data_IF_104875036193
#
_entry.id   IF_104875036193
#
_cell.length_a   1.000
_cell.length_b   1.000
_cell.length_c   1.000
_cell.angle_alpha   90.00
_cell.angle_beta   90.00
_cell.angle_gamma   90.00
#
_symmetry.space_group_name_H-M   'P 1'
#
loop_
_entity.id
_entity.type
_entity.pdbx_description
1 polymer ?
#
# COMPACT_ATOMS: atom_id res chain seq x y z
N UNK A 1 -47.17 43.98 -31.11
CA UNK A 1 -46.82 43.47 -29.66
C UNK A 1 -46.96 42.54 -29.28
N UNK A 2 -46.22 41.48 -28.50
CA UNK A 2 -45.14 41.00 -28.48
C UNK A 2 -44.43 40.18 -28.63
N UNK A 3 -43.28 39.85 -29.18
CA UNK A 3 -42.77 38.22 -29.57
C UNK A 3 -42.08 37.50 -27.99
N UNK A 4 -43.05 36.25 -27.61
CA UNK A 4 -42.37 35.62 -26.75
C UNK A 4 -41.14 35.02 -27.06
N UNK A 5 -40.29 35.15 -26.40
CA UNK A 5 -38.87 34.26 -26.81
C UNK A 5 -38.51 33.54 -25.46
N UNK A 6 -39.06 32.07 -25.42
CA UNK A 6 -38.42 31.17 -24.54
C UNK A 6 -37.18 30.74 -24.50
N UNK A 7 -36.33 31.41 -23.85
CA UNK A 7 -34.76 31.08 -23.47
C UNK A 7 -35.07 29.49 -22.60
N UNK A 8 -34.09 28.82 -23.74
CA UNK A 8 -33.72 27.46 -22.64
C UNK A 8 -32.59 27.92 -21.90
N UNK A 9 -33.40 27.21 -20.62
CA UNK A 9 -32.51 27.32 -19.37
C UNK A 9 -31.42 25.60 -19.32
N UNK A 10 -30.22 25.90 -19.92
CA UNK A 10 -29.66 24.53 -19.93
C UNK A 10 -29.30 24.73 -18.50
N UNK A 11 -29.62 23.67 -17.72
CA UNK A 11 -28.88 23.25 -16.50
C UNK A 11 -27.78 22.57 -16.46
N UNK A 12 -26.28 23.76 -16.55
CA UNK A 12 -25.21 22.53 -16.25
C UNK A 12 -25.18 21.99 -14.75
N UNK A 13 -25.03 20.85 -15.08
CA UNK A 13 -25.10 19.84 -13.42
C UNK A 13 -23.83 19.71 -13.31
N UNK A 14 -23.30 20.98 -12.29
CA UNK A 14 -21.95 21.06 -11.69
C UNK A 14 -21.84 19.32 -10.92
N UNK A 15 -20.88 18.82 -11.18
CA UNK A 15 -20.54 17.66 -10.64
C UNK A 15 -19.82 17.71 -9.37
N UNK A 16 -20.68 18.14 -8.39
CA UNK A 16 -19.32 17.99 -6.94
C UNK A 16 -18.61 17.21 -7.06
N UNK A 17 -17.14 17.29 -6.82
CA UNK A 17 -16.19 16.34 -6.94
C UNK A 17 -16.99 16.23 -5.42
N UNK A 18 -17.33 15.26 -4.64
CA UNK A 18 -17.54 15.07 -2.85
C UNK A 18 -15.99 14.66 -2.11
N UNK A 19 -15.95 15.99 -1.20
CA UNK A 19 -14.96 15.69 -0.49
C UNK A 19 -14.98 14.42 0.48
N UNK A 20 -14.73 13.15 0.05
CA UNK A 20 -14.35 12.14 0.77
C UNK A 20 -14.21 12.15 2.39
N UNK A 21 -15.39 12.04 3.30
CA UNK A 21 -15.20 12.21 4.31
C UNK A 21 -13.98 10.77 4.88
N UNK A 22 -12.79 11.77 5.45
CA UNK A 22 -11.78 10.51 5.96
C UNK A 22 -12.50 9.02 6.89
N UNK A 23 -14.14 9.09 7.16
CA UNK A 23 -14.35 7.95 7.56
C UNK A 23 -15.04 6.95 6.82
N UNK A 24 -15.05 7.46 5.44
CA UNK A 24 -16.02 6.77 4.29
C UNK A 24 -14.92 6.44 3.24
N UNK A 25 -14.76 4.88 3.50
CA UNK A 25 -13.93 3.98 3.18
C UNK A 25 -14.30 2.77 3.15
N UNK A 26 -14.26 1.53 2.13
CA UNK A 26 -14.68 0.56 2.58
C UNK A 26 -13.98 -1.02 3.08
N UNK A 27 -12.87 -0.80 3.15
CA UNK A 27 -11.59 -1.57 3.47
C UNK A 27 -10.10 -1.14 3.23
N UNK A 28 -8.76 -1.61 4.07
CA UNK A 28 -7.41 -1.24 3.46
C UNK A 28 -6.89 -2.48 2.97
N UNK A 29 -6.08 -2.04 1.79
CA UNK A 29 -4.81 -2.41 1.49
C UNK A 29 -3.56 -2.34 2.39
N UNK A 30 -2.81 -3.61 2.10
CA UNK A 30 -1.65 -3.51 3.24
C UNK A 30 -0.68 -3.63 1.75
N UNK A 31 0.51 -2.59 1.74
CA UNK A 31 1.15 -2.80 0.63
C UNK A 31 2.44 -2.77 1.69
N UNK A 32 2.62 -3.94 0.77
CA UNK A 32 4.40 -4.75 1.01
C UNK A 32 5.49 -4.51 0.14
N UNK A 33 6.39 -3.51 0.21
CA UNK A 33 7.20 -3.08 -0.90
C UNK A 33 8.73 -4.19 -0.65
N UNK A 34 9.20 -5.09 -1.44
CA UNK A 34 10.60 -5.43 -1.92
C UNK A 34 11.18 -4.77 -1.73
N UNK A 35 12.09 -4.36 -0.98
CA UNK A 35 13.26 -3.73 -0.55
C UNK A 35 14.78 -3.43 -1.49
N UNK A 36 14.90 -4.94 -1.75
CA UNK A 36 15.93 -5.51 -2.81
C UNK A 36 15.58 -4.76 -4.15
N UNK A 37 14.57 -4.83 -4.71
CA UNK A 37 14.23 -4.41 -6.18
C UNK A 37 14.25 -2.73 -6.11
N UNK A 38 13.77 -2.69 -4.72
CA UNK A 38 13.75 -0.71 -4.86
C UNK A 38 14.87 -0.46 -5.01
N UNK A 39 15.74 -0.69 -4.16
CA UNK A 39 17.48 -0.27 -3.43
C UNK A 39 18.58 -0.65 -5.18
N UNK A 40 17.87 -1.64 -5.68
CA UNK A 40 18.61 -2.03 -7.24
C UNK A 40 17.90 -1.03 -8.01
N UNK A 41 16.66 -0.12 -7.72
CA UNK A 41 16.09 0.63 -9.05
C UNK A 41 16.78 1.97 -8.56
N UNK A 42 16.74 2.21 -7.15
CA UNK A 42 16.18 3.42 -6.77
C UNK A 42 17.81 4.45 -5.76
N UNK A 43 18.68 3.46 -5.82
CA UNK A 43 19.59 3.39 -4.28
C UNK A 43 21.24 2.53 -4.49
N UNK A 44 21.73 2.13 -5.97
CA UNK A 44 22.14 1.13 -5.96
C UNK A 44 23.46 1.81 -5.21
N UNK A 45 24.01 2.28 -4.43
CA UNK A 45 25.09 3.07 -4.00
C UNK A 45 24.86 2.89 -2.18
N UNK A 46 23.76 2.80 -2.02
CA UNK A 46 23.19 2.05 -0.18
C UNK A 46 23.32 3.60 0.60
N UNK A 47 22.92 4.49 -0.43
CA UNK A 47 22.81 5.78 0.42
C UNK A 47 22.10 6.17 1.50
N UNK A 48 21.02 5.40 1.27
CA UNK A 48 19.62 5.44 2.39
C UNK A 48 20.32 4.39 3.43
N UNK A 49 19.07 4.85 4.53
CA UNK A 49 19.44 3.65 5.17
C UNK A 49 18.69 2.11 5.50
N UNK A 50 17.61 2.56 3.96
CA UNK A 50 16.47 0.71 3.72
C UNK A 50 18.27 0.13 3.14
N UNK A 51 19.28 0.71 2.52
CA UNK A 51 20.07 0.49 1.20
C UNK A 51 21.55 0.28 1.97
N UNK A 52 21.88 1.01 2.42
CA UNK A 52 23.10 0.85 2.89
C UNK A 52 23.57 -0.53 3.86
N UNK A 53 23.04 -1.35 3.82
CA UNK A 53 22.96 -3.00 4.09
C UNK A 53 23.15 -3.07 6.37
N UNK A 54 23.05 -2.18 6.61
CA UNK A 54 23.34 -2.09 8.40
C UNK A 54 21.89 -2.76 8.51
N UNK A 55 20.95 -2.75 7.97
CA UNK A 55 19.48 -3.52 8.51
C UNK A 55 18.86 -4.16 7.03
N UNK A 56 18.74 -4.89 6.93
CA UNK A 56 17.91 -6.60 5.93
C UNK A 56 16.58 -5.86 6.01
N UNK A 57 16.59 -4.86 5.83
CA UNK A 57 14.99 -4.93 5.20
C UNK A 57 14.83 -5.45 3.97
N UNK A 58 13.96 -6.54 3.84
CA UNK A 58 13.37 -7.55 3.19
C UNK A 58 11.78 -7.08 2.28
N UNK A 59 10.88 -7.12 3.25
CA UNK A 59 9.89 -6.65 3.16
C UNK A 59 9.47 -5.32 4.12
N UNK A 60 9.20 -4.15 3.34
CA UNK A 60 8.77 -3.10 4.02
C UNK A 60 7.11 -2.51 4.02
N UNK A 61 6.76 -1.74 4.94
CA UNK A 61 5.44 -1.29 5.07
C UNK A 61 5.25 -0.29 4.19
N UNK A 62 5.10 -0.54 3.10
CA UNK A 62 4.69 0.80 2.51
C UNK A 62 3.98 1.42 2.81
N UNK A 63 2.30 1.24 2.95
CA UNK A 63 1.84 1.61 3.54
C UNK A 63 0.22 0.45 3.87
N UNK A 64 -0.67 1.79 4.33
CA UNK A 64 -1.84 0.55 4.49
C UNK A 64 -3.02 1.66 4.22
N UNK A 65 -3.12 1.41 2.87
CA UNK A 65 -3.86 2.72 2.06
C UNK A 65 -5.78 2.04 2.18
N UNK A 66 -6.68 3.11 3.03
CA UNK A 66 -8.14 3.42 2.70
C UNK A 66 -8.47 3.00 0.95
N UNK A 67 -9.44 1.98 0.91
CA UNK A 67 -9.72 1.96 -0.67
C UNK A 67 -11.37 1.62 -0.42
N UNK A 68 -12.05 2.00 -1.61
CA UNK A 68 -13.46 2.00 -1.66
C UNK A 68 -14.18 0.25 -2.76
N UNK A 69 -14.76 -0.05 -2.75
CA UNK A 69 -14.82 -1.26 -3.75
C UNK A 69 -14.52 -1.06 -5.36
N UNK A 70 -14.21 0.43 -5.59
CA UNK A 70 -13.97 1.25 -6.72
C UNK A 70 -13.41 2.48 -6.43
N UNK A 71 -12.19 2.29 -6.83
CA UNK A 71 -10.98 3.36 -6.52
C UNK A 71 -10.77 3.75 -4.69
N UNK A 72 -10.14 4.45 -5.00
CA UNK A 72 -9.74 5.05 -3.14
C UNK A 72 -9.56 6.56 -3.45
N UNK A 73 -9.67 6.93 -1.98
CA UNK A 73 -9.40 8.02 -1.51
C UNK A 73 -8.13 9.02 -1.51
N UNK A 74 -7.88 9.74 -1.09
CA UNK A 74 -6.52 10.63 -1.27
C UNK A 74 -6.30 11.92 -0.89
N UNK A 75 -5.19 12.18 -0.37
CA UNK A 75 -5.46 13.17 0.34
C UNK A 75 -6.42 13.75 1.25
N UNK A 76 -6.87 13.04 2.06
CA UNK A 76 -7.72 13.61 2.25
C UNK A 76 -7.84 15.22 3.43
N UNK A 77 -8.98 16.41 3.78
CA UNK A 77 -8.94 16.83 4.62
C UNK A 77 -8.96 15.76 6.30
N UNK A 78 -8.02 16.67 7.35
CA UNK A 78 -7.62 16.16 8.43
C UNK A 78 -7.52 17.26 9.38
N UNK A 79 -7.95 16.86 10.60
CA UNK A 79 -7.96 18.03 11.61
C UNK A 79 -6.09 17.73 12.23
N UNK A 80 -6.14 16.83 12.00
CA UNK A 80 -4.29 16.36 12.97
C UNK A 80 -3.17 16.77 11.53
N UNK A 81 -2.52 17.55 11.79
CA UNK A 81 -0.96 18.30 11.13
C UNK A 81 -0.84 17.03 10.44
N UNK A 82 0.05 18.00 8.96
CA UNK A 82 0.35 17.16 7.69
C UNK A 82 2.00 16.66 7.95
N UNK A 83 2.63 17.06 9.20
CA UNK A 83 4.00 16.45 9.07
C UNK A 83 4.01 15.55 10.31
N UNK A 84 3.76 14.58 9.94
CA UNK A 84 4.72 13.16 10.89
C UNK A 84 5.35 13.70 12.05
N UNK A 85 5.65 14.17 13.51
CA UNK A 85 6.39 13.78 14.11
C UNK A 85 7.76 13.19 14.01
N UNK A 86 9.22 13.71 14.23
CA UNK A 86 9.81 12.58 14.10
C UNK A 86 10.43 11.27 15.28
N UNK A 87 9.67 11.60 16.67
CA UNK A 87 9.42 10.79 17.55
C UNK A 87 8.90 9.79 17.21
N UNK A 88 7.20 10.04 16.23
CA UNK A 88 6.37 8.59 15.97
C UNK A 88 6.90 7.95 15.08
N UNK A 89 7.44 8.69 13.67
CA UNK A 89 8.14 7.97 12.85
C UNK A 89 9.40 7.19 12.93
N UNK A 90 9.97 7.41 14.02
CA UNK A 90 11.55 6.86 14.44
C UNK A 90 10.78 4.92 15.21
N UNK A 91 9.46 5.49 15.90
CA UNK A 91 8.78 4.54 16.22
C UNK A 91 8.80 3.08 15.40
N UNK A 92 8.89 3.38 13.79
CA UNK A 92 8.33 2.75 12.61
C UNK A 92 9.68 2.00 11.95
N UNK A 93 10.86 2.60 12.04
CA UNK A 93 11.78 2.29 11.47
C UNK A 93 12.03 1.04 10.82
N UNK A 94 11.43 0.44 11.55
CA UNK A 94 12.02 -1.59 11.55
C UNK A 94 11.37 -1.53 10.48
N UNK A 95 9.76 -0.77 10.28
CA UNK A 95 9.03 -1.50 8.68
C UNK A 95 9.13 -0.52 7.97
N UNK A 96 9.16 1.28 8.12
CA UNK A 96 9.08 2.21 7.01
C UNK A 96 10.68 2.98 7.18
N UNK A 97 11.24 2.50 6.40
CA UNK A 97 12.58 2.89 7.00
C UNK A 97 12.84 4.47 6.49
N UNK A 98 12.16 5.42 6.41
CA UNK A 98 12.29 6.96 6.22
C UNK A 98 11.37 7.51 6.94
N UNK A 99 11.10 9.02 7.95
CA UNK A 99 10.57 9.70 8.12
C UNK A 99 10.07 10.45 6.77
N UNK A 100 10.75 10.22 5.92
CA UNK A 100 10.05 10.92 4.00
C UNK A 100 8.87 10.13 3.70
N UNK A 101 9.16 8.67 3.64
CA UNK A 101 8.04 7.59 3.20
C UNK A 101 6.95 7.72 4.65
N UNK A 102 7.45 7.72 5.77
CA UNK A 102 6.10 7.65 6.75
C UNK A 102 5.36 9.14 6.64
N UNK A 103 6.17 10.31 6.29
CA UNK A 103 5.31 11.55 6.06
C UNK A 103 4.30 11.33 4.32
N UNK A 104 4.92 11.03 3.37
CA UNK A 104 3.82 10.70 2.32
C UNK A 104 2.85 9.55 2.58
N UNK A 105 3.27 8.19 3.65
CA UNK A 105 1.89 7.71 3.32
C UNK A 105 0.77 8.05 4.39
N UNK A 106 1.17 9.46 5.51
CA UNK A 106 0.19 9.61 6.28
C UNK A 106 -0.32 10.69 5.41
N UNK A 107 0.46 11.78 4.37
CA UNK A 107 -0.64 13.00 4.02
C UNK A 107 -1.51 12.14 2.99
N UNK A 108 -0.96 10.98 1.96
CA UNK A 108 -1.47 10.56 1.16
C UNK A 108 -2.69 9.78 1.42
N UNK A 109 -2.52 8.62 2.22
CA UNK A 109 -3.61 7.85 2.77
C UNK A 109 -4.00 7.73 3.75
N UNK A 110 -3.00 7.69 5.36
CA UNK A 110 -3.49 8.09 6.57
C UNK A 110 -4.61 9.35 7.22
N UNK A 111 -4.72 10.12 6.29
CA UNK A 111 -5.59 11.19 6.31
C UNK A 111 -6.65 11.15 6.21
N UNK A 112 -7.12 10.15 4.65
CA UNK A 112 -8.26 9.29 4.74
C UNK A 112 -8.55 8.37 5.93
N UNK A 113 -7.78 7.80 6.37
CA UNK A 113 -8.70 6.80 7.62
C UNK A 113 -9.46 7.63 8.32
N UNK A 114 -9.36 8.81 8.85
CA UNK A 114 -10.46 9.51 9.83
C UNK A 114 -9.76 9.04 11.48
N UNK A 115 -8.50 8.12 11.44
CA UNK A 115 -7.75 7.95 12.75
C UNK A 115 -6.89 9.29 13.28
N UNK A 116 -5.93 9.26 14.47
CA UNK A 116 -5.05 9.98 14.36
C UNK A 116 -3.96 9.61 13.82
N UNK A 117 -2.70 10.19 13.56
CA UNK A 117 -1.39 10.02 12.99
C UNK A 117 -1.27 8.64 13.93
N UNK A 118 -1.20 8.97 15.05
CA UNK A 118 -0.70 7.80 15.91
C UNK A 118 -1.51 6.66 15.71
N UNK A 119 -2.82 6.40 15.89
CA UNK A 119 -3.78 5.67 15.59
C UNK A 119 -3.84 5.05 14.21
N UNK A 120 -3.17 5.94 13.34
CA UNK A 120 -2.85 5.38 11.71
C UNK A 120 -1.61 4.22 11.47
N UNK A 121 -0.82 4.92 12.37
CA UNK A 121 0.78 4.40 12.39
C UNK A 121 0.53 2.59 12.89
N UNK A 122 -0.03 2.48 14.59
CA UNK A 122 -0.25 1.54 15.14
C UNK A 122 -1.13 0.70 14.22
N UNK A 123 -2.03 0.99 13.82
CA UNK A 123 -2.87 0.18 12.75
C UNK A 123 -2.11 -0.25 11.64
N UNK A 124 -1.23 0.31 11.17
CA UNK A 124 -0.08 0.04 9.39
C UNK A 124 0.44 -1.15 10.25
N UNK A 125 1.49 -1.21 11.57
CA UNK A 125 2.28 -1.79 12.31
C UNK A 125 1.18 -3.23 12.77
N UNK A 126 -0.24 -3.12 13.28
CA UNK A 126 -0.62 -4.37 13.39
C UNK A 126 -1.03 -5.09 11.98
N UNK A 127 -1.92 -4.33 11.05
CA UNK A 127 -1.30 -5.03 9.86
C UNK A 127 -0.24 -5.99 8.92
N UNK A 128 0.87 -4.83 9.20
CA UNK A 128 2.37 -5.55 8.87
C UNK A 128 2.52 -6.96 9.50
N UNK A 129 2.64 -7.06 10.69
CA UNK A 129 2.67 -8.09 11.91
C UNK A 129 1.67 -9.32 11.66
N UNK A 130 0.14 -8.70 11.10
CA UNK A 130 -0.83 -9.97 10.86
C UNK A 130 -0.66 -10.59 9.73
N UNK A 131 0.52 -10.27 8.75
CA UNK A 131 0.84 -10.83 7.76
C UNK A 131 2.29 -11.84 8.07
N UNK A 132 2.14 -13.26 7.83
CA UNK A 132 3.40 -14.41 7.93
C UNK A 132 3.94 -14.58 6.30
N UNK A 133 4.97 -14.05 6.40
CA UNK A 133 5.94 -14.28 5.30
C UNK A 133 6.70 -15.22 5.44
N UNK A 134 6.84 -16.57 4.57
CA UNK A 134 7.71 -17.69 4.66
C UNK A 134 9.23 -17.27 4.87
N UNK A 135 10.03 -17.15 6.21
CA UNK A 135 11.11 -16.58 5.94
C UNK A 135 12.25 -17.33 4.72
N UNK A 136 11.69 -18.61 4.72
CA UNK A 136 12.79 -19.57 3.87
C UNK A 136 12.76 -18.75 2.20
N UNK A 137 11.62 -18.03 1.77
CA UNK A 137 11.64 -18.04 0.61
C UNK A 137 11.90 -15.96 0.45
N UNK A 138 11.24 -15.40 1.49
CA UNK A 138 11.32 -13.76 1.46
C UNK A 138 12.11 -13.06 2.74
N UNK A 139 13.33 -13.92 3.28
CA UNK A 139 15.04 -13.57 3.80
C UNK A 139 15.15 -12.60 2.99
N UNK A 140 15.61 -12.55 1.94
CA UNK A 140 16.55 -11.78 0.69
C UNK A 140 17.66 -12.17 1.09
N UNK A 141 17.76 -12.93 1.58
CA UNK A 141 19.74 -13.89 1.16
C UNK A 141 20.24 -14.46 0.15
N UNK A 142 19.46 -14.74 -0.42
CA UNK A 142 19.71 -15.35 -1.71
C UNK A 142 18.45 -14.83 -2.99
N UNK A 143 19.47 -14.55 -4.41
CA UNK A 143 18.46 -14.30 -5.26
C UNK A 143 17.45 -15.32 -5.89
N UNK A 144 16.36 -15.69 -5.69
CA UNK A 144 15.13 -16.10 -6.20
C UNK A 144 14.28 -15.43 -8.04
N UNK A 145 13.94 -16.96 -8.34
CA UNK A 145 13.17 -16.22 -9.37
C UNK A 145 12.09 -17.97 -9.15
N UNK A 146 11.02 -17.14 -8.56
CA UNK A 146 9.60 -17.89 -8.51
C UNK A 146 8.25 -17.22 -10.00
N UNK A 147 7.10 -18.67 -9.61
CA UNK A 147 6.46 -18.71 -10.22
C UNK A 147 5.26 -17.31 -9.34
N UNK A 148 4.47 -16.55 -10.10
CA UNK A 148 3.91 -15.41 -9.27
C UNK A 148 2.54 -16.36 -8.78
N UNK A 149 1.91 -17.62 -8.92
CA UNK A 149 0.93 -18.34 -8.49
C UNK A 149 1.97 -19.28 -7.26
N UNK A 150 3.67 -19.56 -7.65
CA UNK A 150 3.89 -19.78 -6.39
C UNK A 150 3.73 -19.06 -4.80
N UNK A 151 3.87 -18.08 -5.26
CA UNK A 151 4.09 -17.08 -4.25
C UNK A 151 3.05 -16.68 -3.75
N UNK A 152 2.25 -17.06 -4.21
CA UNK A 152 0.41 -16.72 -3.80
C UNK A 152 0.50 -18.13 -3.00
N UNK A 153 0.62 -19.11 -3.40
CA UNK A 153 0.45 -20.35 -3.09
C UNK A 153 1.29 -20.56 -1.51
N UNK A 154 2.41 -20.42 -1.35
CA UNK A 154 3.26 -19.68 0.05
C UNK A 154 2.69 -18.84 1.07
N UNK A 155 1.99 -17.66 0.35
CA UNK A 155 1.32 -16.62 1.32
C UNK A 155 0.08 -17.42 2.27
N UNK A 156 -1.03 -18.02 0.91
CA UNK A 156 -1.88 -18.50 1.43
C UNK A 156 -1.63 -19.45 2.92
N UNK A 157 -0.97 -20.89 2.08
CA UNK A 157 -0.40 -21.58 3.34
C UNK A 157 0.33 -20.93 4.71
N UNK A 158 0.99 -19.99 4.49
CA UNK A 158 1.64 -19.24 5.51
C UNK A 158 0.25 -18.35 6.60
N UNK A 159 -0.79 -17.95 5.87
CA UNK A 159 -1.72 -16.94 6.80
C UNK A 159 -2.97 -17.88 6.61
N UNK A 160 -3.51 -18.31 7.83
CA UNK A 160 -5.03 -18.78 7.52
C UNK A 160 -5.93 -17.64 7.42
N UNK A 161 -7.02 -17.59 6.46
CA UNK A 161 -8.17 -17.01 6.26
C UNK A 161 -7.81 -15.38 4.90
N UNK A 162 -6.53 -16.07 5.05
CA UNK A 162 -6.05 -15.39 3.50
C UNK A 162 -5.79 -16.04 1.88
N UNK A 163 -7.26 -15.71 0.82
CA UNK A 163 -7.17 -16.04 0.18
C UNK A 163 -6.58 -15.82 -1.37
N UNK A 164 -6.28 -16.32 -2.33
CA UNK A 164 -5.46 -15.86 -3.66
C UNK A 164 -6.40 -14.36 -3.83
N UNK A 165 -7.73 -14.15 -3.99
CA UNK A 165 -8.23 -13.48 -4.07
C UNK A 165 -8.42 -11.77 -3.24
N UNK A 166 -7.79 -12.12 -2.44
CA UNK A 166 -7.29 -10.80 -1.43
C UNK A 166 -5.42 -10.49 -1.51
N UNK A 167 -5.00 -11.13 -2.81
CA UNK A 167 -3.44 -11.04 -2.88
C UNK A 167 -3.56 -9.98 -4.09
N UNK A 168 -2.47 -9.27 -3.86
CA UNK A 168 -1.69 -8.86 -5.91
C UNK A 168 -0.50 -8.38 -5.73
N UNK A 169 0.13 -9.45 -7.06
CA UNK A 169 1.53 -9.17 -6.59
C UNK A 169 1.59 -8.40 -7.79
N UNK A 170 2.69 -7.02 -7.35
CA UNK A 170 3.60 -6.27 -8.25
C UNK A 170 4.81 -6.63 -8.63
N UNK A 171 5.30 -6.16 -10.04
CA UNK A 171 6.11 -6.72 -10.95
C UNK A 171 7.05 -5.32 -11.83
N UNK A 172 8.04 -5.02 -11.71
CA UNK A 172 8.47 -4.42 -12.50
C UNK A 172 10.05 -4.53 -13.23
N UNK A 173 10.16 -4.60 -14.88
CA UNK A 173 11.33 -5.42 -15.18
C UNK A 173 11.94 -6.62 -14.92
N UNK A 174 10.26 -7.35 -14.78
CA UNK A 174 10.77 -8.87 -14.33
C UNK A 174 11.05 -8.88 -12.97
N UNK A 175 11.14 -8.29 -12.47
CA UNK A 175 11.32 -8.30 -10.52
C UNK A 175 10.34 -7.71 -9.77
N UNK A 176 9.78 -8.65 -8.38
CA UNK A 176 8.84 -8.71 -7.60
C UNK A 176 9.10 -6.83 -6.88
N UNK A 177 8.61 -6.07 -7.34
CA UNK A 177 8.46 -5.03 -6.53
C UNK A 177 7.17 -4.59 -5.39
N UNK A 178 6.12 -5.47 -5.01
CA UNK A 178 5.05 -5.32 -4.31
C UNK A 178 4.45 -6.49 -4.37
N UNK A 179 3.98 -6.97 -2.92
CA UNK A 179 2.82 -7.74 -2.52
C UNK A 179 1.48 -6.94 -1.61
N UNK A 180 0.18 -6.74 -2.29
CA UNK A 180 -0.79 -5.85 -1.91
C UNK A 180 -1.20 -6.99 -1.02
N UNK A 181 -1.94 -6.87 -0.12
CA UNK A 181 -3.00 -7.31 0.86
C UNK A 181 -4.40 -7.03 1.05
N UNK A 182 -5.44 -6.95 0.95
CA UNK A 182 -6.53 -6.74 1.28
C UNK A 182 -7.45 -7.09 2.58
N UNK A 183 -7.93 -6.37 3.23
CA UNK A 183 -7.90 -5.87 4.72
C UNK A 183 -9.14 -5.49 5.11
N UNK A 184 -10.01 -6.09 5.91
CA UNK A 184 -11.26 -5.27 6.35
C UNK A 184 -10.68 -3.97 7.20
N UNK A 185 -11.93 -3.61 7.61
CA UNK A 185 -11.19 -2.01 8.94
C UNK A 185 -10.78 -2.79 10.15
N UNK A 186 -11.29 -4.12 10.40
CA UNK A 186 -10.57 -4.66 11.72
C UNK A 186 -9.09 -5.56 11.37
N UNK A 187 -8.34 -5.59 10.07
CA UNK A 187 -7.41 -6.32 9.81
C UNK A 187 -7.54 -7.28 9.72
N UNK A 188 -9.02 -8.20 9.07
CA UNK A 188 -9.17 -9.68 8.78
C UNK A 188 -8.97 -9.79 7.26
N UNK A 189 -7.69 -10.63 6.82
CA UNK A 189 -8.49 -10.97 5.26
C UNK A 189 -9.41 -10.60 4.92
N UNK A 190 -9.26 -10.35 3.37
CA UNK A 190 -10.86 -9.86 2.45
C UNK A 190 -10.07 -10.19 1.10
N UNK A 191 -11.02 -10.57 0.52
CA UNK A 191 -11.33 -10.60 -1.22
C UNK A 191 -11.13 -8.98 -1.75
N UNK A 192 -10.62 -8.83 -2.60
CA UNK A 192 -10.59 -7.05 -3.50
C UNK A 192 -10.86 -7.18 -4.90
N UNK A 193 -11.32 -7.50 -5.56
CA UNK A 193 -11.28 -7.46 -7.27
C UNK A 193 -10.47 -6.61 -8.29
N UNK A 194 -10.54 -5.39 -7.63
CA UNK A 194 -10.38 -4.33 -8.72
C UNK A 194 -8.61 -4.46 -8.08
N UNK A 195 -8.13 -4.49 -7.06
CA UNK A 195 -6.65 -4.57 -6.87
C UNK A 195 -5.86 -6.05 -7.68
N UNK A 196 -6.50 -7.03 -7.63
CA UNK A 196 -6.28 -8.34 -7.73
C UNK A 196 -6.40 -8.23 -9.08
N UNK A 197 -7.12 -7.76 -10.13
CA UNK A 197 -6.30 -7.35 -11.82
C UNK A 197 -5.31 -6.34 -11.70
N UNK A 198 -5.06 -5.85 -11.28
CA UNK A 198 -3.69 -4.40 -11.23
C UNK A 198 -2.40 -5.88 -10.90
N UNK A 199 -2.35 -7.21 -10.75
CA UNK A 199 -1.03 -8.37 -10.62
C UNK A 199 -0.55 -8.32 -12.15
N UNK A 200 0.86 -8.45 -11.39
CA UNK A 200 1.56 -8.60 -12.34
C UNK A 200 1.57 -10.25 -13.26
N UNK A 201 1.32 -9.61 -14.64
CA UNK A 201 0.89 -10.69 -15.78
C UNK A 201 2.31 -11.91 -16.32
N UNK A 202 3.34 -11.66 -15.72
CA UNK A 202 4.17 -12.41 -16.13
C UNK A 202 4.49 -13.59 -15.14
N UNK A 203 4.86 -14.91 -15.69
CA UNK A 203 4.73 -16.00 -14.81
C UNK A 203 5.53 -16.08 -14.14
N UNK A 204 6.80 -16.11 -14.56
CA UNK A 204 8.37 -16.01 -13.36
C UNK A 204 8.41 -14.18 -13.43
N UNK A 205 9.12 -14.25 -11.72
CA UNK A 205 9.77 -12.85 -11.66
C UNK A 205 10.84 -13.52 -10.77
N UNK A 206 12.21 -12.64 -10.81
CA UNK A 206 13.02 -12.50 -9.50
C UNK A 206 12.63 -11.37 -8.64
N UNK A 207 13.03 -12.29 -7.94
CA UNK A 207 13.01 -11.91 -6.35
C UNK A 207 14.68 -11.46 -6.15
N UNK A 208 15.14 -10.52 -6.44
CA UNK A 208 16.90 -10.24 -5.90
C UNK A 208 16.81 -9.90 -4.26
N UNK A 209 17.96 -10.10 -4.43
CA UNK A 209 18.73 -10.59 -2.65
C UNK A 209 18.86 -9.00 -1.97
N UNK A 210 19.40 -9.11 -1.04
CA UNK A 210 19.75 -7.62 -0.69
C UNK A 210 20.88 -7.11 -0.74
N UNK A 211 21.11 -5.66 -0.85
CA UNK A 211 22.37 -5.29 -1.58
C UNK A 211 23.57 -5.59 -0.39
#
# INVERSE_FOLDING_TARGET
MRRLRLLLFALLSIAGTGVADARDFDFYVLSLSWSPSWCAANDRGGATPQCDGRRAYTFIAHGLWPQYERGWPEYCPSNEPERVPRALAGTLYDIIPSAGLAGHEWRKHGSCSGLSQRAYFETVRAAYRKVRLPPGVFDGRIARRLATDEIETLLTRANPGLDRSGIAIGCENGRLTEIRICMTKSLTFRACEEIDRKTCRMRMINLPALP
#
